data_IF_903112088783
#
_entry.id   IF_903112088783
#
_cell.length_a   1.000
_cell.length_b   1.000
_cell.length_c   1.000
_cell.angle_alpha   90.00
_cell.angle_beta   90.00
_cell.angle_gamma   90.00
#
_symmetry.space_group_name_H-M   'P 1'
#
loop_
_entity.id
_entity.type
_entity.pdbx_description
1 polymer ?
#
# COMPACT_ATOMS: atom_id res chain seq x y z
N UNK A 1 14.00 -0.10 25.73
CA UNK A 1 13.12 0.43 25.92
C UNK A 1 12.16 -0.69 25.30
N UNK A 2 11.56 -1.45 25.57
CA UNK A 2 10.50 -2.37 25.39
C UNK A 2 9.06 -2.06 24.84
N UNK A 3 8.96 -1.85 23.40
CA UNK A 3 7.92 -1.13 23.09
C UNK A 3 6.34 -1.53 23.35
N UNK A 4 5.63 -1.37 23.86
CA UNK A 4 4.11 -2.46 24.14
C UNK A 4 3.55 -3.09 22.91
N UNK A 5 3.50 -4.04 22.53
CA UNK A 5 2.85 -4.98 21.30
C UNK A 5 1.48 -4.24 21.20
N UNK A 6 0.49 -3.34 22.31
CA UNK A 6 -0.51 -2.79 22.09
C UNK A 6 -0.84 -1.23 21.95
N UNK A 7 0.26 -1.29 20.67
CA UNK A 7 0.04 -0.02 20.14
C UNK A 7 0.88 -0.05 19.33
N UNK A 8 1.32 -0.87 18.79
CA UNK A 8 2.43 -0.82 17.43
C UNK A 8 2.01 -1.15 16.42
N UNK A 9 1.82 0.00 15.16
CA UNK A 9 1.07 -1.27 13.54
C UNK A 9 1.74 -0.78 12.43
N UNK A 10 2.03 -2.03 11.80
CA UNK A 10 2.35 -2.04 10.68
C UNK A 10 1.94 -1.77 9.20
N UNK A 11 2.16 -0.50 8.32
CA UNK A 11 2.21 -0.52 6.96
C UNK A 11 2.47 -0.59 6.26
N UNK A 12 1.64 -1.75 5.48
CA UNK A 12 2.61 -2.55 4.04
C UNK A 12 1.81 -1.37 2.92
N UNK A 13 3.13 -0.58 2.13
CA UNK A 13 3.02 0.37 0.87
C UNK A 13 2.76 0.02 0.05
N UNK A 14 1.76 -0.38 -0.85
CA UNK A 14 1.84 -0.84 -2.45
C UNK A 14 2.24 -1.99 -3.13
N UNK A 15 2.06 -3.29 -1.99
CA UNK A 15 2.66 -4.55 -2.44
C UNK A 15 2.11 -5.41 -3.95
N UNK A 16 1.82 -4.14 -5.00
CA UNK A 16 0.50 -4.75 -5.84
C UNK A 16 1.67 -5.71 -7.31
N UNK A 17 0.64 -6.10 -7.79
CA UNK A 17 1.37 -6.68 -9.26
C UNK A 17 1.98 -5.92 -9.76
N UNK A 18 1.29 -5.00 -10.53
CA UNK A 18 1.83 -3.56 -11.12
C UNK A 18 3.48 -3.24 -10.89
N UNK A 19 3.78 -2.86 -9.76
CA UNK A 19 5.19 -3.20 -8.98
C UNK A 19 6.34 -4.38 -9.20
N UNK A 20 5.56 -5.26 -9.42
CA UNK A 20 6.60 -6.64 -9.91
C UNK A 20 6.34 -6.71 -11.02
N UNK A 21 7.85 -7.62 -10.96
CA UNK A 21 8.19 -7.88 -12.93
C UNK A 21 7.49 -8.79 -13.05
N UNK A 22 6.85 -7.94 -15.20
CA UNK A 22 5.78 -8.03 -15.49
C UNK A 22 4.27 -7.57 -15.49
N UNK A 23 4.72 -6.72 -14.14
CA UNK A 23 3.83 -5.48 -14.81
C UNK A 23 3.90 -4.24 -14.97
N UNK A 24 2.86 -3.37 -15.20
CA UNK A 24 3.26 -1.93 -15.80
C UNK A 24 4.36 -1.15 -15.40
N UNK A 25 4.75 -1.28 -14.39
CA UNK A 25 5.92 -0.49 -12.89
C UNK A 25 6.89 -1.45 -12.58
N UNK A 26 7.04 -2.52 -13.12
CA UNK A 26 7.33 -3.43 -12.39
C UNK A 26 8.65 -3.30 -12.33
N UNK A 27 9.87 -3.96 -11.60
CA UNK A 27 10.80 -3.72 -11.49
C UNK A 27 11.81 -4.64 -10.50
N UNK A 28 12.99 -5.17 -10.78
CA UNK A 28 13.61 -6.33 -10.31
C UNK A 28 13.29 -5.99 -8.50
N UNK A 29 13.86 -4.74 -8.17
CA UNK A 29 14.08 -4.22 -6.77
C UNK A 29 12.46 -4.13 -6.20
N UNK A 30 11.45 -4.15 -6.72
CA UNK A 30 9.76 -4.40 -5.99
C UNK A 30 9.74 -5.72 -5.92
N UNK A 31 10.41 -6.64 -6.38
CA UNK A 31 10.18 -8.10 -5.88
C UNK A 31 10.99 -8.73 -4.77
N UNK A 32 12.07 -7.86 -4.79
CA UNK A 32 12.76 -8.07 -3.91
C UNK A 32 12.69 -7.78 -2.34
N UNK A 33 12.12 -6.39 -2.70
CA UNK A 33 11.41 -5.88 -1.68
C UNK A 33 9.99 -6.21 -0.86
N UNK A 34 9.07 -6.55 -1.70
CA UNK A 34 7.91 -7.54 -1.67
C UNK A 34 8.19 -8.76 -1.02
N UNK A 35 9.29 -9.65 -1.24
CA UNK A 35 9.49 -10.27 -0.60
C UNK A 35 10.10 -10.47 0.45
N UNK A 36 11.11 -9.18 0.83
CA UNK A 36 11.58 -9.41 1.91
C UNK A 36 10.48 -8.47 3.25
N UNK A 37 9.51 -8.15 2.72
CA UNK A 37 8.36 -7.82 3.37
C UNK A 37 7.38 -8.84 3.77
N UNK A 38 7.00 -9.92 3.01
CA UNK A 38 6.38 -11.14 3.22
C UNK A 38 7.16 -11.56 4.49
N UNK A 39 8.51 -11.80 3.70
CA UNK A 39 9.61 -12.32 5.06
C UNK A 39 9.60 -11.80 6.70
N UNK A 40 9.49 -10.73 6.28
CA UNK A 40 9.26 -9.74 7.66
C UNK A 40 7.86 -10.20 8.87
N UNK A 41 6.45 -9.44 7.60
CA UNK A 41 5.53 -10.14 8.52
C UNK A 41 5.23 -11.02 9.01
N UNK A 42 6.32 -12.52 8.28
CA UNK A 42 6.13 -13.89 8.65
C UNK A 42 6.59 -13.92 10.32
N UNK A 43 7.88 -13.31 10.25
CA UNK A 43 8.75 -13.25 11.01
C UNK A 43 8.11 -12.54 12.24
N UNK A 44 7.31 -11.35 11.80
CA UNK A 44 7.77 -10.06 13.04
C UNK A 44 5.72 -9.57 13.11
N UNK A 45 5.11 -10.08 12.29
CA UNK A 45 3.78 -9.60 12.26
C UNK A 45 2.95 -9.57 13.47
N UNK A 46 3.76 -11.02 14.42
CA UNK A 46 2.93 -11.02 16.05
C UNK A 46 3.95 -10.34 17.18
N UNK A 47 4.34 -8.70 16.18
CA UNK A 47 5.27 -8.10 17.27
C UNK A 47 4.24 -6.86 17.27
N UNK A 48 3.06 -7.00 16.11
CA UNK A 48 2.12 -5.50 16.02
C UNK A 48 1.06 -5.98 16.64
N UNK A 49 0.05 -4.91 17.14
CA UNK A 49 -1.12 -4.42 17.12
C UNK A 49 -1.78 -4.50 16.39
N UNK A 50 -1.44 -4.50 14.92
CA UNK A 50 -2.15 -4.48 13.81
C UNK A 50 -1.06 -4.36 12.62
N UNK A 51 -1.70 -4.84 11.57
CA UNK A 51 -1.11 -4.65 9.94
C UNK A 51 -1.84 -4.03 8.97
N UNK A 52 -1.51 -3.31 8.07
CA UNK A 52 -2.88 -2.38 7.74
C UNK A 52 -1.51 -1.93 6.38
N UNK A 53 -2.63 -2.25 5.14
CA UNK A 53 -1.84 -2.15 3.90
C UNK A 53 -2.58 -1.10 3.11
N UNK A 54 -1.68 -0.50 2.37
CA UNK A 54 -2.26 0.82 1.19
C UNK A 54 -2.31 0.04 0.07
N UNK A 55 -2.92 0.54 -1.17
CA UNK A 55 -3.36 0.29 -2.40
C UNK A 55 -3.66 1.14 -3.15
N UNK A 56 -2.78 1.58 -4.71
CA UNK A 56 -2.63 2.61 -5.59
C UNK A 56 -4.24 2.14 -6.18
N UNK A 57 -4.89 2.79 -6.48
CA UNK A 57 -6.35 2.11 -7.00
C UNK A 57 -7.23 2.90 -7.71
N UNK A 58 -6.27 2.84 -9.31
CA UNK A 58 -6.77 4.19 -10.28
C UNK A 58 -7.95 3.79 -11.00
N UNK A 59 -8.97 4.90 -11.05
CA UNK A 59 -10.62 4.58 -11.77
C UNK A 59 -10.04 5.45 -13.06
N UNK A 60 -9.81 7.00 -12.95
CA UNK A 60 -9.95 7.77 -13.53
C UNK A 60 -8.81 8.98 -13.39
N UNK A 61 -7.31 8.67 -12.79
CA UNK A 61 -6.42 9.71 -12.50
C UNK A 61 -6.12 11.07 -12.71
N UNK A 62 -6.75 11.23 -14.14
CA UNK A 62 -6.67 12.25 -15.48
C UNK A 62 -5.00 11.89 -16.06
N UNK A 63 -4.06 13.41 -15.92
CA UNK A 63 -3.05 13.88 -16.36
C UNK A 63 -1.76 12.26 -15.45
N UNK A 64 -2.64 11.76 -14.62
CA UNK A 64 -1.44 10.58 -14.00
C UNK A 64 -1.00 9.75 -14.82
N UNK A 65 -1.60 9.46 -15.44
CA UNK A 65 -1.59 8.21 -16.50
C UNK A 65 -1.39 8.87 -17.92
N UNK A 66 -0.52 8.09 -18.67
CA UNK A 66 0.09 8.80 -20.24
C UNK A 66 0.74 7.65 -20.85
N UNK A 67 0.06 7.82 -22.59
CA UNK A 67 0.85 6.64 -23.24
C UNK A 67 2.52 6.87 -23.39
N UNK A 68 3.21 8.41 -22.71
CA UNK A 68 4.61 8.77 -22.94
C UNK A 68 5.04 9.31 -21.54
N UNK A 69 4.96 8.41 -20.74
CA UNK A 69 5.12 8.75 -19.27
C UNK A 69 6.40 9.60 -19.42
N UNK A 70 6.69 10.68 -18.40
CA UNK A 70 8.11 11.14 -18.06
C UNK A 70 8.38 10.06 -16.27
N UNK A 71 7.89 9.81 -16.12
CA UNK A 71 8.60 9.50 -14.75
C UNK A 71 8.44 9.98 -14.00
N UNK A 72 8.24 11.22 -14.09
CA UNK A 72 8.14 12.31 -12.94
C UNK A 72 6.83 12.34 -12.23
N UNK A 73 5.55 13.37 -13.03
CA UNK A 73 4.74 13.59 -12.84
C UNK A 73 3.56 12.22 -13.85
N UNK A 74 4.11 12.02 -14.63
CA UNK A 74 2.98 11.02 -15.33
C UNK A 74 3.80 9.69 -15.36
N UNK A 75 3.19 8.84 -15.29
CA UNK A 75 3.11 6.91 -15.46
C UNK A 75 2.37 6.44 -16.37
N UNK A 76 2.96 5.42 -17.04
CA UNK A 76 1.87 4.52 -17.89
C UNK A 76 0.66 3.82 -16.80
N UNK A 77 -0.52 3.14 -17.37
CA UNK A 77 -1.47 3.16 -16.70
C UNK A 77 -0.99 1.96 -16.08
N UNK A 78 -1.19 2.02 -14.06
CA UNK A 78 -0.95 1.22 -13.26
C UNK A 78 -2.04 1.19 -12.28
N UNK A 79 -2.15 0.02 -11.35
CA UNK A 79 -3.07 -0.19 -10.35
C UNK A 79 -4.53 -0.07 -10.78
N UNK A 80 -5.18 -0.29 -12.35
CA UNK A 80 -6.19 0.16 -12.43
C UNK A 80 -7.56 -0.75 -11.99
N UNK A 81 -8.33 -0.01 -11.22
CA UNK A 81 -9.01 -0.77 -10.17
C UNK A 81 -9.98 -1.52 -10.88
N UNK A 82 -10.13 -3.35 -10.47
CA UNK A 82 -10.91 -4.54 -10.88
C UNK A 82 -9.46 -5.42 -11.88
N UNK A 83 -8.30 -4.81 -12.14
CA UNK A 83 -7.20 -5.14 -12.99
C UNK A 83 -5.97 -6.52 -12.05
N UNK A 84 -6.10 -7.49 -12.46
CA UNK A 84 -4.95 -8.13 -11.72
C UNK A 84 -3.56 -7.97 -11.50
N UNK A 85 -3.03 -6.46 -12.15
CA UNK A 85 -2.28 -5.53 -11.82
C UNK A 85 -2.48 -4.81 -10.23
N UNK A 86 -3.73 -4.57 -9.88
CA UNK A 86 -4.14 -3.50 -9.10
C UNK A 86 -4.23 -4.75 -7.67
N UNK A 87 -4.09 -5.84 -7.92
CA UNK A 87 -4.15 -6.71 -6.92
C UNK A 87 -2.53 -7.07 -6.03
N UNK A 88 -2.62 -7.72 -4.80
CA UNK A 88 -1.66 -7.81 -3.99
C UNK A 88 -0.57 -8.84 -4.78
N UNK A 89 0.79 -8.92 -4.59
CA UNK A 89 1.87 -10.11 -5.19
C UNK A 89 1.41 -10.94 -4.67
N UNK A 90 1.59 -12.25 -5.26
CA UNK A 90 1.26 -13.52 -4.43
C UNK A 90 2.48 -14.00 -3.83
N UNK A 91 3.07 -13.41 -3.25
CA UNK A 91 4.38 -13.51 -2.10
C UNK A 91 3.61 -12.63 -0.74
N UNK A 92 2.08 -11.93 -0.83
CA UNK A 92 1.91 -11.21 -0.13
C UNK A 92 0.67 -12.12 0.91
N UNK A 93 0.80 -12.89 2.09
CA UNK A 93 -0.55 -13.10 3.10
C UNK A 93 -1.17 -12.29 3.56
N UNK A 94 -2.52 -11.93 3.00
CA UNK A 94 -3.11 -10.94 2.34
C UNK A 94 -4.36 -11.55 3.61
N UNK A 95 -3.85 -12.40 4.57
CA UNK A 95 -4.88 -13.04 5.79
C UNK A 95 -4.25 -12.43 6.77
N UNK A 96 -2.70 -12.26 6.57
CA UNK A 96 -1.85 -10.91 7.71
C UNK A 96 -2.39 -9.68 7.79
N UNK A 97 -3.40 -9.28 6.82
CA UNK A 97 -3.54 -7.66 6.88
C UNK A 97 -4.98 -7.23 7.28
N UNK A 98 -5.15 -6.65 8.31
CA UNK A 98 -6.57 -6.32 9.14
C UNK A 98 -6.78 -5.19 7.93
N UNK A 99 -6.94 -4.27 7.64
CA UNK A 99 -7.34 -3.64 6.76
C UNK A 99 -6.61 -2.77 5.71
N UNK A 100 -7.37 -2.70 4.21
CA UNK A 100 -6.36 -2.38 3.23
C UNK A 100 -7.44 -0.85 2.89
N UNK A 101 -6.47 0.52 2.58
CA UNK A 101 -6.29 1.90 2.41
C UNK A 101 -6.35 2.04 1.14
N UNK A 102 -7.25 2.42 0.19
CA UNK A 102 -7.17 2.66 -1.20
C UNK A 102 -6.94 4.22 -1.63
N UNK A 103 -6.03 4.66 -2.17
CA UNK A 103 -5.50 5.87 -2.94
C UNK A 103 -5.79 6.14 -4.33
N UNK A 104 -6.12 7.03 -4.67
CA UNK A 104 -5.61 7.94 -6.09
C UNK A 104 -6.78 7.39 -6.92
N UNK A 105 -8.13 7.22 -6.38
CA UNK A 105 -8.88 7.08 -7.26
C UNK A 105 -9.39 7.86 -8.34
N UNK A 106 -9.44 9.09 -8.50
CA UNK A 106 -9.68 9.94 -9.21
C UNK A 106 -8.09 11.29 -9.31
N UNK A 107 -7.20 11.01 -8.76
CA UNK A 107 -6.04 11.83 -8.92
C UNK A 107 -4.66 10.99 -8.36
N UNK A 108 -3.62 11.68 -8.51
CA UNK A 108 -2.59 10.99 -8.49
C UNK A 108 -2.71 10.90 -6.88
N UNK A 109 -1.76 10.54 -6.10
CA UNK A 109 -1.31 9.86 -4.49
C UNK A 109 -0.59 9.28 -4.69
N UNK A 110 0.52 10.25 -4.24
CA UNK A 110 2.05 9.53 -3.69
C UNK A 110 2.00 9.38 -2.08
N UNK A 111 1.17 9.75 -1.35
CA UNK A 111 1.04 9.13 0.15
C UNK A 111 0.26 8.05 0.33
N UNK A 112 0.60 7.59 1.64
CA UNK A 112 -0.67 6.36 2.16
C UNK A 112 -1.82 7.30 2.94
N UNK A 113 -1.32 8.21 3.13
CA UNK A 113 -2.11 9.35 3.75
C UNK A 113 -3.25 10.47 2.93
N UNK A 114 -3.08 10.27 1.65
CA UNK A 114 -3.93 10.49 0.79
C UNK A 114 -5.08 9.88 0.58
N UNK A 115 -5.88 9.23 0.92
CA UNK A 115 -6.62 8.45 0.73
C UNK A 115 -8.11 10.05 1.02
N UNK A 116 -8.61 9.08 -0.67
CA UNK A 116 -10.44 10.17 -0.62
C UNK A 116 -11.00 9.32 0.06
N UNK A 117 -12.50 9.90 1.08
CA UNK A 117 -13.44 9.16 1.24
C UNK A 117 -14.66 9.92 0.11
N UNK A 118 -15.51 8.97 0.16
CA UNK A 118 -16.61 9.58 -0.27
C UNK A 118 -17.24 9.83 1.20
N UNK A 119 -17.79 10.99 0.97
CA UNK A 119 -18.54 11.99 2.19
C UNK A 119 -19.74 10.60 2.51
N UNK A 120 -19.57 10.11 3.74
CA UNK A 120 -20.85 9.56 4.22
C UNK A 120 -20.98 8.87 5.33
N UNK A 121 -19.40 8.39 5.90
CA UNK A 121 -19.06 7.15 7.04
C UNK A 121 -18.00 7.56 7.47
N UNK A 122 -17.82 8.03 8.69
CA UNK A 122 -16.32 8.40 9.56
C UNK A 122 -16.42 7.27 10.29
N UNK A 123 -15.73 6.11 9.66
CA UNK A 123 -14.44 5.58 10.66
C UNK A 123 -13.23 5.69 10.05
N UNK A 124 -12.44 6.97 9.75
CA UNK A 124 -10.90 6.84 10.08
C UNK A 124 -11.02 5.25 11.70
N UNK A 125 -9.87 4.94 11.52
CA UNK A 125 -9.68 4.42 12.50
C UNK A 125 -9.59 4.70 13.50
N UNK A 126 -10.31 5.35 14.65
CA UNK A 126 -10.19 6.11 15.87
C UNK A 126 -9.79 4.45 16.71
N UNK A 127 -8.38 4.60 16.72
CA UNK A 127 -7.85 4.06 18.04
C UNK A 127 -9.05 3.97 19.12
N UNK A 128 -9.38 2.48 19.30
CA UNK A 128 -10.15 2.78 20.25
C UNK A 128 -9.08 3.22 21.50
N UNK A 129 -9.35 4.49 22.29
CA UNK A 129 -8.75 4.95 24.03
C UNK A 129 -7.04 5.07 23.51
N UNK A 130 -6.46 4.73 22.44
CA UNK A 130 -4.73 4.06 22.67
C UNK A 130 -4.40 4.74 21.25
N UNK A 131 -3.62 6.28 20.50
CA UNK A 131 -2.72 6.52 19.69
C UNK A 131 -1.74 5.90 19.52
N UNK A 132 -1.76 4.73 18.31
CA UNK A 132 -0.40 3.59 18.08
C UNK A 132 0.89 4.72 18.56
N UNK A 133 1.30 4.57 19.23
CA UNK A 133 2.50 5.21 19.79
C UNK A 133 3.78 5.21 18.68
N UNK A 134 3.69 4.10 17.38
CA UNK A 134 4.84 3.82 17.20
C UNK A 134 3.92 3.19 15.61
N UNK A 135 4.69 3.99 14.64
CA UNK A 135 4.09 3.32 13.20
C UNK A 135 5.48 2.99 12.54
N UNK A 136 5.44 1.74 11.75
CA UNK A 136 6.32 1.20 10.79
C UNK A 136 5.95 0.92 9.41
N UNK A 137 6.70 1.54 8.34
CA UNK A 137 5.87 1.61 7.36
C UNK A 137 7.32 0.54 6.46
N UNK A 138 6.56 -0.14 5.80
CA UNK A 138 7.15 -1.14 4.72
C UNK A 138 6.69 -1.09 3.29
N UNK A 139 7.55 -1.34 2.15
CA UNK A 139 6.96 -1.56 0.80
C UNK A 139 7.66 -0.69 -0.31
N UNK A 140 7.14 -0.40 -1.40
CA UNK A 140 7.17 -0.20 -2.58
C UNK A 140 6.56 1.37 -3.22
N UNK A 141 6.93 1.97 -3.64
CA UNK A 141 6.67 3.20 -4.57
C UNK A 141 6.87 3.23 -5.94
N UNK A 142 5.48 3.77 -6.31
CA UNK A 142 6.26 4.39 -7.92
C UNK A 142 7.78 4.62 -7.81
N UNK A 143 8.37 4.19 -8.97
CA UNK A 143 9.85 4.29 -9.53
C UNK A 143 10.16 5.56 -9.26
#
# INVERSE_FOLDING_TARGET
>A
MTTSRDSSVLVLVNLQNDFLPGGSLGTKMGNVATSAVADYVREHGNDYAYIVATKDWHIDPGTHFSDNPDFVDSWPPHCVKGTTGADFGSQIDVSAVDEVFYKGEYEAAYSGFAHHQKSGSSNWYRPSANPAHLQHFLGVRCP
#
